data_IF_611099542407
#
_entry.id   IF_611099542407
#
_cell.length_a   1.000
_cell.length_b   1.000
_cell.length_c   1.000
_cell.angle_alpha   90.00
_cell.angle_beta   90.00
_cell.angle_gamma   90.00
#
_symmetry.space_group_name_H-M   'P 1'
#
loop_
_entity.id
_entity.type
_entity.pdbx_description
1 polymer ?
#
# COMPACT_ATOMS: atom_id res chain seq x y z
N UNK A 1 11.36 -32.40 11.02
CA UNK A 1 11.16 -30.89 11.57
C UNK A 1 11.45 -30.76 9.69
N UNK A 2 10.44 -30.62 8.96
CA UNK A 2 10.60 -31.00 7.25
C UNK A 2 10.71 -29.19 7.25
N UNK A 3 11.81 -29.38 6.11
CA UNK A 3 11.76 -27.70 5.58
C UNK A 3 10.52 -27.27 4.13
N UNK A 4 9.47 -28.20 4.49
CA UNK A 4 8.39 -27.87 3.74
C UNK A 4 7.48 -27.38 3.92
N UNK A 5 7.51 -26.62 5.24
CA UNK A 5 6.08 -26.23 6.01
C UNK A 5 6.35 -24.71 5.34
N UNK A 6 7.10 -24.29 5.21
CA UNK A 6 7.10 -22.86 4.46
C UNK A 6 7.14 -23.27 2.96
N UNK A 7 5.77 -23.94 2.95
CA UNK A 7 5.28 -23.86 1.07
C UNK A 7 5.04 -22.20 0.65
N UNK A 8 5.53 -21.92 -0.34
CA UNK A 8 5.75 -20.28 -0.60
C UNK A 8 4.44 -19.59 -0.49
N UNK A 9 3.44 -20.44 -0.60
CA UNK A 9 2.01 -19.08 -0.94
C UNK A 9 1.92 -18.40 0.59
N UNK A 10 2.64 -19.12 1.69
CA UNK A 10 1.99 -18.63 3.07
C UNK A 10 2.74 -17.87 3.41
N UNK A 11 3.84 -17.66 3.12
CA UNK A 11 4.98 -16.75 3.31
C UNK A 11 4.88 -15.65 2.57
N UNK A 12 4.58 -15.83 0.96
CA UNK A 12 4.01 -14.71 0.25
C UNK A 12 3.04 -14.08 0.66
N UNK A 13 1.78 -14.49 1.33
CA UNK A 13 0.73 -13.99 1.69
C UNK A 13 1.04 -12.93 3.43
N UNK A 14 2.26 -13.58 3.98
CA UNK A 14 2.76 -12.32 5.30
C UNK A 14 3.37 -11.44 4.53
N UNK A 15 4.13 -11.64 3.36
CA UNK A 15 4.87 -10.76 2.94
C UNK A 15 3.79 -9.51 2.02
N UNK A 16 2.26 -9.67 1.89
CA UNK A 16 1.81 -9.00 0.97
C UNK A 16 1.37 -8.12 2.07
N UNK A 17 0.79 -8.62 3.13
CA UNK A 17 -0.02 -7.55 4.42
C UNK A 17 1.06 -6.81 5.16
N UNK A 18 2.39 -7.49 4.88
CA UNK A 18 3.20 -6.37 5.53
C UNK A 18 3.09 -4.97 4.70
N UNK A 19 3.88 -5.35 3.47
CA UNK A 19 3.47 -4.30 2.50
C UNK A 19 1.75 -3.28 2.47
N UNK A 20 1.01 -4.08 2.28
CA UNK A 20 0.09 -3.46 2.15
C UNK A 20 -0.47 -2.37 3.95
N UNK A 21 0.02 -2.75 5.07
CA UNK A 21 0.56 -1.90 6.35
C UNK A 21 1.69 -1.20 6.06
N UNK A 22 2.41 -1.15 5.49
CA UNK A 22 3.57 0.06 5.16
C UNK A 22 2.90 1.27 3.88
N UNK A 23 2.10 0.21 3.41
CA UNK A 23 1.77 1.56 2.33
C UNK A 23 0.05 2.47 3.00
N UNK A 24 -0.33 2.04 4.24
CA UNK A 24 -1.52 2.33 4.97
C UNK A 24 -0.86 3.88 5.87
N UNK A 25 0.45 2.94 6.34
CA UNK A 25 1.25 4.11 6.77
C UNK A 25 1.18 5.53 5.66
N UNK A 26 1.68 5.62 4.55
CA UNK A 26 1.81 7.00 3.97
C UNK A 26 0.56 7.09 2.90
N UNK A 27 -0.34 7.18 3.66
CA UNK A 27 -1.78 7.80 3.41
C UNK A 27 -2.51 6.92 1.97
N UNK A 28 -1.68 6.02 1.81
CA UNK A 28 -1.73 4.85 0.72
C UNK A 28 -3.17 3.61 0.71
N UNK A 29 -4.13 3.54 -0.13
CA UNK A 29 -4.34 2.64 -0.35
C UNK A 29 -4.02 0.77 0.36
N UNK A 30 -4.69 0.83 1.18
CA UNK A 30 -3.98 -1.26 1.77
C UNK A 30 -4.55 -2.15 1.17
N UNK A 31 -5.14 -1.87 0.44
CA UNK A 31 -6.20 -2.91 -0.57
C UNK A 31 -5.31 -2.81 -1.96
N UNK A 32 -5.13 -2.10 -2.10
CA UNK A 32 -4.86 -1.34 -3.74
C UNK A 32 -3.44 -2.68 -3.97
N UNK A 33 -2.26 -2.30 -3.01
CA UNK A 33 -1.31 -2.43 -2.41
C UNK A 33 -1.00 -4.09 -1.72
N UNK A 34 -1.99 -4.26 -1.12
CA UNK A 34 -1.92 -6.05 -1.17
C UNK A 34 -2.38 -6.41 -2.17
N UNK A 35 -2.92 -5.92 -3.36
CA UNK A 35 -3.32 -6.91 -4.35
C UNK A 35 -1.87 -6.90 -5.44
N UNK A 36 -1.47 -5.73 -5.33
CA UNK A 36 -0.08 -5.47 -6.21
C UNK A 36 0.65 -6.29 -5.47
N UNK A 37 0.67 -6.59 -4.39
CA UNK A 37 1.52 -7.44 -3.45
C UNK A 37 1.89 -8.96 -3.75
N UNK A 38 0.11 -9.41 -4.03
CA UNK A 38 -0.03 -11.03 -4.16
C UNK A 38 0.44 -11.26 -5.74
N UNK A 39 0.27 -9.99 -6.90
CA UNK A 39 0.91 -10.53 -8.24
C UNK A 39 1.97 -9.76 -8.35
N UNK A 40 2.89 -8.62 -7.81
CA UNK A 40 3.96 -8.53 -8.53
C UNK A 40 5.33 -9.16 -7.31
N UNK A 41 4.97 -9.81 -6.22
CA UNK A 41 5.65 -10.01 -4.83
C UNK A 41 6.21 -9.03 -4.41
N UNK A 42 7.79 -9.04 -3.97
CA UNK A 42 8.97 -8.44 -3.45
C UNK A 42 9.21 -7.13 -4.38
N UNK A 43 8.63 -6.73 -5.77
CA UNK A 43 8.99 -5.34 -6.37
C UNK A 43 7.57 -4.78 -5.85
N UNK A 44 6.30 -5.23 -5.36
CA UNK A 44 5.75 -4.05 -4.72
C UNK A 44 5.81 -3.78 -3.79
N UNK A 45 6.88 -3.87 -2.67
CA UNK A 45 7.66 -3.04 -1.76
C UNK A 45 8.73 -2.18 -2.30
N UNK A 46 9.57 -2.63 -3.68
CA UNK A 46 10.05 -1.56 -3.70
C UNK A 46 9.30 -0.37 -4.05
N UNK A 47 8.77 -0.68 -4.57
CA UNK A 47 7.52 0.50 -5.14
C UNK A 47 6.73 1.19 -4.22
N UNK A 48 6.10 0.62 -3.24
CA UNK A 48 5.86 1.18 -1.89
C UNK A 48 7.31 2.29 -0.62
N UNK A 49 7.81 1.86 -1.12
CA UNK A 49 9.01 1.67 -0.13
C UNK A 49 9.73 3.45 -1.56
N UNK A 50 9.60 3.02 -2.27
CA UNK A 50 10.58 4.25 -3.13
C UNK A 50 9.68 5.04 -3.77
N UNK A 51 8.58 5.05 -3.58
CA UNK A 51 7.31 6.03 -3.98
C UNK A 51 7.06 7.13 -3.09
N UNK A 52 7.15 8.61 -3.11
CA UNK A 52 6.65 9.30 -2.45
C UNK A 52 5.34 9.29 -1.78
N UNK A 53 4.38 9.76 -0.82
CA UNK A 53 3.48 9.83 -0.27
C UNK A 53 2.42 11.00 -1.44
N UNK A 54 1.45 10.47 -1.72
CA UNK A 54 0.69 10.83 -2.04
C UNK A 54 -0.07 12.55 -2.01
N UNK A 55 0.56 13.58 -2.47
CA UNK A 55 0.73 14.88 -2.29
C UNK A 55 -1.03 14.94 -1.32
N UNK A 56 -1.04 15.05 -0.08
CA UNK A 56 -2.51 15.34 0.25
C UNK A 56 -2.59 16.53 -0.45
N UNK A 57 -4.15 16.18 -0.79
CA UNK A 57 -5.31 16.94 -1.70
C UNK A 57 -5.59 18.17 -0.71
N UNK A 58 -5.17 18.93 -0.26
CA UNK A 58 -5.42 20.51 0.23
C UNK A 58 -6.67 20.88 -0.53
N UNK A 59 -8.08 20.45 0.98
CA UNK A 59 -9.19 20.93 0.44
C UNK A 59 -9.37 22.19 -0.44
N UNK A 60 -9.76 22.30 -1.68
CA UNK A 60 -10.12 22.63 -2.77
C UNK A 60 -10.77 23.84 -2.06
N UNK A 61 -10.19 25.28 -1.62
CA UNK A 61 -11.36 26.56 -0.63
C UNK A 61 -12.34 26.54 -1.61
N UNK A 62 -13.36 25.97 -0.76
CA UNK A 62 -14.96 26.39 -1.63
C UNK A 62 -15.01 27.93 -1.29
N UNK A 63 -15.16 28.35 -2.70
CA UNK A 63 -15.47 29.87 -3.28
C UNK A 63 -16.67 30.02 -2.19
N UNK A 64 -16.26 30.86 -1.10
CA UNK A 64 -17.16 31.35 -0.78
C UNK A 64 -17.75 32.34 -0.90
N UNK A 65 -18.92 31.92 -1.65
CA UNK A 65 -20.01 33.01 -2.97
C UNK A 65 -20.99 33.82 -1.78
N UNK A 66 -19.85 35.10 -1.19
CA UNK A 66 -20.12 35.93 -0.91
C UNK A 66 -20.73 36.70 -1.92
N UNK A 67 -22.15 36.44 -1.78
CA UNK A 67 -23.26 37.13 -2.64
C UNK A 67 -23.73 38.34 -1.59
N UNK A 68 -22.85 39.76 -1.84
CA UNK A 68 -23.72 40.89 -1.01
C UNK A 68 -24.75 41.34 -2.27
#
# INVERSE_FOLDING_TARGET
>A
MDSNYVNGGGMWFAIALINAGLAEQKNRSRLAWFFISMFLGPFATLLVVVLPPPEVQKPKPRRSTASG
#
